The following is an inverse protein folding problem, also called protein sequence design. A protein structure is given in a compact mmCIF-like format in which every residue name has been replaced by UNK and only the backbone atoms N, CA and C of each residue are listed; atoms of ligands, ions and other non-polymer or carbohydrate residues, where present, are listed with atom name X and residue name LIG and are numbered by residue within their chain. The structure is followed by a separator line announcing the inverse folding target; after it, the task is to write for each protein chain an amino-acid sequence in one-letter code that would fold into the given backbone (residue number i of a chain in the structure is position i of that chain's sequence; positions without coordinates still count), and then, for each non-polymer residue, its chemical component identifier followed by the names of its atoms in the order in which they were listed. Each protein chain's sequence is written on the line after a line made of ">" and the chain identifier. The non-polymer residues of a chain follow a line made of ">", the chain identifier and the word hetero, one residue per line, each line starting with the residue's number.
data_IF_642887262788
#
_entry.id   IF_642887262788
#
_cell.length_a   1.000
_cell.length_b   1.000
_cell.length_c   1.000
_cell.angle_alpha   90.00
_cell.angle_beta   90.00
_cell.angle_gamma   90.00
#
_symmetry.space_group_name_H-M   'P 1'
#
loop_
_entity.id
_entity.type
_entity.pdbx_description
1 polymer ?
#
# COMPACT_ATOMS: atom_id res chain seq x y z
N UNK A 1 7.94 29.32 12.84
CA UNK A 1 8.70 28.32 14.34
C UNK A 1 8.22 27.78 14.17
N UNK A 2 9.04 26.54 13.37
CA UNK A 2 8.32 24.93 13.29
C UNK A 2 8.76 24.44 14.96
N UNK A 3 7.93 23.80 15.46
CA UNK A 3 8.10 22.68 16.67
C UNK A 3 8.83 22.04 16.81
N UNK A 4 10.06 21.98 17.61
CA UNK A 4 11.11 21.06 17.30
C UNK A 4 10.71 19.28 18.05
N UNK A 5 9.33 19.35 18.66
CA UNK A 5 8.78 18.18 18.81
C UNK A 5 7.77 17.64 17.83
N UNK A 6 7.67 17.74 16.58
CA UNK A 6 7.33 17.00 15.53
C UNK A 6 7.55 16.01 15.69
N UNK A 7 6.78 14.57 15.87
CA UNK A 7 7.78 13.11 15.60
C UNK A 7 8.24 13.20 13.91
N UNK A 8 9.26 13.68 13.53
CA UNK A 8 9.65 13.60 12.26
C UNK A 8 10.45 12.09 11.98
N UNK A 9 9.20 11.54 11.40
CA UNK A 9 10.30 10.11 10.91
C UNK A 9 12.03 10.42 10.00
N UNK A 10 12.66 9.29 10.88
CA UNK A 10 14.07 10.12 10.14
C UNK A 10 13.50 9.37 8.33
N UNK A 11 14.16 10.58 7.71
CA UNK A 11 14.35 10.06 6.39
C UNK A 11 14.99 8.43 6.03
N UNK A 12 16.05 7.98 6.65
CA UNK A 12 16.59 7.15 6.72
C UNK A 12 15.61 5.83 7.08
N UNK A 13 14.91 5.93 7.68
CA UNK A 13 13.95 4.85 8.51
C UNK A 13 12.94 4.82 6.95
N UNK A 14 12.58 6.25 6.58
CA UNK A 14 11.72 6.03 5.60
C UNK A 14 12.09 5.30 3.93
N UNK A 15 13.07 5.11 3.72
CA UNK A 15 13.85 4.59 2.61
C UNK A 15 14.30 2.83 3.28
N UNK A 16 14.53 3.03 4.26
CA UNK A 16 14.62 1.41 4.71
C UNK A 16 13.60 0.86 4.27
N UNK A 17 12.01 1.43 4.75
CA UNK A 17 10.87 1.11 4.54
C UNK A 17 10.31 0.54 3.12
N UNK A 18 11.06 1.58 2.42
CA UNK A 18 11.09 1.18 0.44
C UNK A 18 11.79 0.49 0.28
N UNK A 19 13.05 0.23 0.60
CA UNK A 19 13.89 -0.84 0.10
C UNK A 19 13.32 -2.21 0.66
N UNK A 20 13.45 -2.28 1.76
CA UNK A 20 12.00 -3.20 2.40
C UNK A 20 11.24 -3.85 1.40
N UNK A 21 10.03 -2.92 0.77
CA UNK A 21 9.21 -2.73 0.22
C UNK A 21 9.52 -3.91 -1.28
N UNK A 22 10.33 -3.15 -2.04
CA UNK A 22 11.27 -3.50 -3.18
C UNK A 22 11.97 -4.65 -3.37
N UNK A 23 12.82 -5.08 -2.05
CA UNK A 23 13.19 -6.39 -1.50
C UNK A 23 12.26 -7.85 -2.14
N UNK A 24 10.90 -7.23 -0.95
CA UNK A 24 9.61 -8.65 -0.52
C UNK A 24 9.39 -8.74 -2.17
N UNK A 25 8.93 -7.34 -3.12
CA UNK A 25 8.24 -7.26 -4.35
C UNK A 25 8.95 -8.26 -5.22
N UNK A 26 10.63 -7.99 -4.95
CA UNK A 26 11.48 -8.86 -5.79
C UNK A 26 11.40 -10.38 -5.36
N UNK A 27 11.53 -10.51 -4.19
CA UNK A 27 11.76 -11.81 -4.30
C UNK A 27 10.43 -12.87 -4.50
N UNK A 28 9.04 -11.64 -3.97
CA UNK A 28 7.79 -12.44 -4.67
C UNK A 28 7.87 -13.07 -5.96
N UNK A 29 8.82 -12.12 -7.08
CA UNK A 29 8.63 -12.08 -8.48
C UNK A 29 9.74 -13.31 -8.82
N UNK A 30 10.70 -13.62 -8.09
CA UNK A 30 11.94 -14.03 -8.26
C UNK A 30 11.48 -15.69 -7.81
N UNK A 31 11.34 -15.93 -7.03
CA UNK A 31 10.62 -17.45 -6.38
C UNK A 31 10.09 -18.21 -7.61
N UNK A 32 10.42 -19.20 -8.00
CA UNK A 32 9.94 -20.45 -8.60
C UNK A 32 8.42 -20.96 -8.27
N UNK A 33 8.21 -20.80 -8.91
CA UNK A 33 6.21 -21.72 -9.36
C UNK A 33 6.41 -23.16 -8.11
N UNK A 34 6.07 -23.21 -7.04
CA UNK A 34 5.42 -24.13 -6.18
C UNK A 34 4.19 -25.29 -7.05
N UNK A 35 4.30 -26.17 -6.35
CA UNK A 35 2.85 -26.98 -6.23
C UNK A 35 1.53 -27.04 -4.93
N UNK A 36 1.57 -26.30 -4.74
CA UNK A 36 1.04 -26.27 -3.47
C UNK A 36 -0.89 -26.55 -3.85
N UNK A 37 -1.14 -25.91 -4.76
CA UNK A 37 -2.34 -26.21 -5.52
C UNK A 37 -2.35 -26.16 -7.15
N UNK A 38 -3.24 -26.92 -7.74
CA UNK A 38 -2.85 -26.79 -9.15
C UNK A 38 -3.42 -25.45 -10.04
N UNK A 39 -1.92 -24.84 -10.47
CA UNK A 39 -1.76 -23.55 -11.19
C UNK A 39 -2.17 -23.76 -12.87
N UNK A 40 -3.72 -24.63 -12.88
CA UNK A 40 -4.28 -24.58 -14.62
C UNK A 40 -4.91 -22.99 -15.11
N UNK A 41 -5.41 -23.27 -15.80
CA UNK A 41 -6.61 -21.78 -15.98
C UNK A 41 -7.48 -21.12 -15.41
N UNK A 42 -7.83 -21.70 -14.39
CA UNK A 42 -8.71 -20.66 -13.65
C UNK A 42 -7.49 -20.08 -12.54
N UNK A 43 -6.69 -20.59 -11.86
CA UNK A 43 -5.87 -19.90 -11.32
C UNK A 43 -4.85 -18.42 -12.44
N UNK A 44 -4.77 -18.46 -13.58
CA UNK A 44 -4.01 -18.04 -14.37
C UNK A 44 -5.28 -16.92 -14.86
N UNK A 45 -6.43 -16.94 -14.82
CA UNK A 45 -7.22 -16.56 -14.95
C UNK A 45 -7.33 -15.20 -13.63
N UNK A 46 -7.53 -15.87 -12.32
CA UNK A 46 -7.57 -14.90 -10.87
C UNK A 46 -6.27 -14.22 -11.17
N UNK A 47 -5.30 -14.69 -11.31
CA UNK A 47 -3.66 -13.93 -10.92
C UNK A 47 -3.58 -12.93 -12.04
N UNK A 48 -4.27 -13.48 -13.11
CA UNK A 48 -4.19 -12.19 -14.39
C UNK A 48 -5.19 -11.14 -14.24
N UNK A 49 -6.62 -11.20 -13.63
CA UNK A 49 -7.35 -10.59 -13.02
C UNK A 49 -7.07 -9.46 -11.94
N UNK A 50 -6.48 -10.24 -10.55
CA UNK A 50 -5.50 -9.50 -9.60
C UNK A 50 -4.61 -8.76 -10.08
N UNK A 51 -3.73 -9.25 -11.27
CA UNK A 51 -2.49 -7.97 -11.69
C UNK A 51 -3.13 -6.81 -12.35
N UNK A 52 -4.16 -7.24 -13.26
CA UNK A 52 -4.77 -6.42 -13.84
C UNK A 52 -5.73 -5.18 -13.03
N UNK A 53 -6.19 -5.48 -12.62
CA UNK A 53 -7.09 -4.89 -11.10
C UNK A 53 -6.25 -4.15 -10.21
N UNK A 54 -4.91 -4.64 -9.98
CA UNK A 54 -3.93 -4.05 -9.08
C UNK A 54 -3.56 -2.91 -10.21
N UNK A 55 -3.00 -3.27 -11.42
CA UNK A 55 -2.43 -2.26 -11.99
C UNK A 55 -3.18 -1.09 -12.63
N UNK A 56 -5.00 -1.20 -12.69
CA UNK A 56 -5.87 0.05 -12.93
C UNK A 56 -5.63 0.73 -11.44
N UNK A 57 -5.70 0.51 -10.53
CA UNK A 57 -6.29 1.00 -9.11
C UNK A 57 -4.69 1.65 -9.01
N UNK A 58 -3.46 1.32 -9.20
CA UNK A 58 -2.51 1.77 -8.85
C UNK A 58 -2.49 3.27 -10.17
N UNK A 59 -2.79 2.95 -11.19
CA UNK A 59 -2.59 3.89 -12.35
C UNK A 59 -3.53 4.65 -12.10
N UNK A 60 -4.76 5.01 -11.76
CA UNK A 60 -5.91 5.64 -11.42
C UNK A 60 -5.53 6.63 -9.96
N UNK A 61 -4.52 5.71 -8.79
CA UNK A 61 -4.39 6.56 -7.77
C UNK A 61 -3.05 7.09 -7.98
N UNK A 62 -2.06 6.72 -8.70
CA UNK A 62 -1.35 7.92 -9.16
C UNK A 62 -1.64 8.79 -10.04
N UNK A 63 -2.33 8.94 -10.75
CA UNK A 63 -2.74 10.09 -11.39
C UNK A 63 -3.55 10.99 -10.57
N UNK A 64 -4.24 10.58 -9.93
CA UNK A 64 -5.07 11.40 -8.76
C UNK A 64 -4.31 12.00 -8.13
N UNK A 65 -3.10 11.51 -7.42
CA UNK A 65 -2.44 11.67 -6.54
C UNK A 65 -1.56 13.29 -6.80
N UNK A 66 -1.47 12.83 -8.35
CA UNK A 66 -0.10 14.05 -8.77
C UNK A 66 0.90 14.06 -8.35
N UNK A 67 1.19 15.76 -8.33
CA UNK A 67 2.51 16.12 -7.69
C UNK A 67 2.56 15.73 -6.35
N UNK A 68 1.66 15.35 -5.42
CA UNK A 68 1.77 14.93 -3.86
C UNK A 68 2.14 13.12 -3.51
N UNK A 69 2.63 12.80 -5.08
CA UNK A 69 3.04 11.65 -4.79
C UNK A 69 4.68 11.24 -4.26
N UNK A 70 4.76 10.51 -3.45
CA UNK A 70 5.92 10.49 -3.08
C UNK A 70 6.03 8.87 -2.80
N UNK A 71 7.31 7.88 -2.55
CA UNK A 71 7.68 6.78 -2.75
C UNK A 71 7.72 6.48 -1.14
N UNK A 72 8.45 7.35 -0.52
CA UNK A 72 8.11 7.30 1.16
C UNK A 72 7.01 7.91 1.71
N UNK A 73 7.03 6.87 3.20
CA UNK A 73 6.03 7.65 3.68
C UNK A 73 5.88 8.87 4.62
N UNK A 74 6.41 9.88 4.00
CA UNK A 74 6.95 11.11 4.45
C UNK A 74 6.10 11.97 3.65
N UNK A 75 5.34 13.03 4.01
CA UNK A 75 4.31 13.42 3.45
C UNK A 75 4.90 14.83 2.45
N UNK A 76 4.91 15.32 1.27
CA UNK A 76 5.34 16.62 0.88
C UNK A 76 5.12 17.73 1.53
N UNK A 77 6.20 18.62 1.34
CA UNK A 77 5.41 20.13 2.11
C UNK A 77 4.41 20.90 1.65
N UNK A 78 4.66 20.32 0.41
CA UNK A 78 3.70 21.51 -0.73
C UNK A 78 2.41 20.90 -1.26
N UNK A 79 1.94 19.37 -0.99
CA UNK A 79 1.30 18.41 -1.11
C UNK A 79 -0.13 19.04 0.05
N UNK A 80 -1.22 18.53 -1.04
CA UNK A 80 -2.78 18.82 -0.17
C UNK A 80 -3.04 17.13 0.06
N UNK A 81 -3.77 17.36 0.71
CA UNK A 81 -4.96 15.72 1.38
C UNK A 81 -5.79 15.72 0.34
N UNK A 82 -5.58 14.46 -0.52
CA UNK A 82 -6.27 14.06 -1.44
C UNK A 82 -7.74 13.05 -1.03
N UNK A 83 -8.61 13.25 -0.97
CA UNK A 83 -10.11 12.57 0.02
C UNK A 83 -10.94 12.25 -1.64
N UNK A 84 -10.68 12.86 -2.49
CA UNK A 84 -11.99 12.49 -4.00
C UNK A 84 -11.50 11.29 -4.53
N UNK A 85 -12.23 10.86 -5.08
CA UNK A 85 -11.98 9.60 -6.06
C UNK A 85 -11.95 8.58 -5.41
N UNK A 86 -10.63 7.67 -5.66
CA UNK A 86 -10.29 6.62 -5.06
C UNK A 86 -9.99 6.77 -3.74
N UNK A 87 -9.33 7.90 -3.76
CA UNK A 87 -9.21 8.20 -2.39
C UNK A 87 -10.77 8.40 -0.88
N UNK A 88 -11.55 8.44 -1.57
CA UNK A 88 -13.15 8.56 -1.05
C UNK A 88 -13.25 7.49 -0.78
N UNK A 89 -12.57 6.01 -1.15
CA UNK A 89 -12.93 4.61 -0.81
C UNK A 89 -12.26 3.91 -0.08
N UNK A 90 -10.59 4.30 -0.26
CA UNK A 90 -9.45 3.86 0.43
C UNK A 90 -8.61 4.42 0.41
N UNK A 91 -8.11 4.94 1.73
CA UNK A 91 -7.36 5.62 2.21
C UNK A 91 -5.48 5.52 0.84
N UNK A 92 -5.18 4.31 1.01
CA UNK A 92 -4.16 3.88 0.43
C UNK A 92 -4.04 2.95 -0.56
N UNK A 93 -4.91 3.76 -1.80
CA UNK A 93 -5.23 2.64 -3.04
C UNK A 93 -4.14 2.24 -3.77
N UNK A 94 -2.75 3.02 -3.44
CA UNK A 94 -1.79 2.64 -3.89
C UNK A 94 -1.27 1.38 -3.38
N UNK A 95 -0.92 1.61 -2.20
CA UNK A 95 -0.75 0.12 -1.34
C UNK A 95 -1.66 -1.00 -1.69
N UNK A 96 -2.94 -0.67 -1.91
CA UNK A 96 -3.81 -1.70 -2.30
C UNK A 96 -3.86 -2.28 -3.51
N UNK A 97 -3.56 -1.67 -4.32
CA UNK A 97 -2.69 -1.65 -5.79
C UNK A 97 -1.63 -2.79 -5.79
N UNK A 98 -0.73 -2.37 -5.03
CA UNK A 98 0.42 -3.16 -4.88
C UNK A 98 0.17 -4.95 -4.63
N UNK A 99 -0.47 -4.79 -3.27
CA UNK A 99 -1.02 -5.86 -2.64
C UNK A 99 -2.04 -6.78 -3.67
N UNK A 100 -2.70 -6.24 -4.07
CA UNK A 100 -3.51 -6.76 -5.17
C UNK A 100 -2.71 -7.43 -6.07
N UNK A 101 -2.21 -6.69 -6.94
CA UNK A 101 -1.10 -7.03 -8.27
C UNK A 101 -0.22 -8.05 -7.64
N UNK A 102 0.32 -8.76 -6.19
CA UNK A 102 1.37 -9.08 -5.41
C UNK A 102 0.61 -10.54 -5.36
N UNK A 103 -0.47 -10.52 -4.30
CA UNK A 103 -1.78 -11.49 -4.51
C UNK A 103 -2.30 -12.18 -5.61
N UNK A 104 -2.10 -11.46 -6.94
CA UNK A 104 -2.03 -12.34 -8.27
C UNK A 104 -0.66 -13.53 -8.15
N UNK A 105 0.56 -12.69 -8.04
CA UNK A 105 1.79 -13.55 -7.99
C UNK A 105 1.51 -14.54 -6.80
N UNK A 106 1.19 -14.42 -5.95
CA UNK A 106 1.20 -15.46 -4.82
C UNK A 106 -0.11 -16.88 -5.66
N UNK A 107 -0.99 -16.25 -6.32
CA UNK A 107 -2.03 -17.33 -6.61
C UNK A 107 -1.84 -18.11 -7.54
N UNK A 108 -0.49 -17.52 -8.83
CA UNK A 108 0.33 -18.25 -9.67
C UNK A 108 1.62 -19.05 -9.20
N UNK A 109 1.85 -18.46 -8.23
CA UNK A 109 2.74 -19.18 -7.65
C UNK A 109 2.47 -20.37 -6.98
N UNK A 110 1.91 -19.95 -6.79
CA UNK A 110 1.48 -22.21 -5.53
C UNK A 110 2.68 -22.62 -4.67
N UNK A 111 3.31 -21.56 -4.21
CA UNK A 111 4.51 -21.61 -3.04
C UNK A 111 4.27 -21.29 -1.75
N UNK A 112 4.39 -22.14 -0.81
CA UNK A 112 4.59 -21.31 0.89
C UNK A 112 5.38 -20.22 0.98
N UNK A 113 6.47 -19.85 0.30
CA UNK A 113 7.14 -19.04 0.11
C UNK A 113 6.71 -17.57 -0.38
N UNK A 114 5.66 -17.88 -1.27
CA UNK A 114 4.80 -16.94 -1.83
C UNK A 114 4.54 -16.32 -1.07
N UNK A 115 3.58 -17.76 0.18
CA UNK A 115 2.10 -17.14 1.24
C UNK A 115 3.55 -16.55 2.21
N UNK A 116 4.39 -17.06 2.42
CA UNK A 116 5.37 -16.29 3.59
C UNK A 116 5.68 -14.93 3.26
N UNK A 117 5.98 -14.27 2.14
CA UNK A 117 6.49 -12.77 1.21
C UNK A 117 5.94 -12.15 1.24
N UNK A 118 4.71 -12.64 0.63
CA UNK A 118 3.28 -11.82 0.72
C UNK A 118 2.63 -11.13 2.07
N UNK A 119 3.01 -12.29 3.21
CA UNK A 119 2.23 -12.13 4.88
C UNK A 119 3.37 -10.38 5.37
N UNK A 120 4.76 -10.91 4.73
CA UNK A 120 5.85 -10.01 5.03
C UNK A 120 5.40 -8.58 4.59
N UNK A 121 4.78 -8.66 3.36
CA UNK A 121 5.08 -7.53 2.56
C UNK A 121 3.32 -6.71 3.10
N UNK A 122 2.27 -7.37 3.35
CA UNK A 122 1.59 -6.92 4.20
C UNK A 122 2.03 -6.15 5.24
N UNK A 123 2.06 -6.97 6.30
CA UNK A 123 2.97 -6.16 7.64
C UNK A 123 3.88 -5.17 7.20
N UNK A 124 4.38 -4.84 6.65
CA UNK A 124 5.25 -3.93 6.16
C UNK A 124 4.59 -2.53 5.27
N UNK A 125 3.74 -2.98 4.54
CA UNK A 125 2.74 -1.96 4.41
C UNK A 125 2.03 -1.39 5.19
N UNK A 126 1.45 -1.95 6.25
CA UNK A 126 0.34 -1.62 7.51
C UNK A 126 1.73 -0.56 8.15
N UNK A 127 2.58 -1.08 8.40
CA UNK A 127 3.36 -0.35 9.29
C UNK A 127 3.85 1.37 8.05
N UNK A 128 4.14 0.99 7.06
CA UNK A 128 4.28 2.16 6.31
C UNK A 128 2.92 2.97 6.43
N UNK A 129 1.62 2.56 5.94
CA UNK A 129 0.35 3.41 6.17
C UNK A 129 0.04 3.85 7.51
N UNK A 130 0.61 3.23 8.82
CA UNK A 130 0.31 3.67 9.74
C UNK A 130 1.19 4.78 10.53
N UNK A 131 2.47 4.63 9.63
CA UNK A 131 3.76 6.09 10.09
C UNK A 131 3.20 7.33 9.36
N UNK A 132 2.49 6.79 8.16
CA UNK A 132 1.85 7.98 6.91
C UNK A 132 1.01 8.81 7.67
N UNK A 133 0.11 7.72 8.64
CA UNK A 133 -1.28 8.31 8.41
C UNK A 133 -0.81 9.07 10.02
N UNK A 134 -0.22 8.62 10.88
CA UNK A 134 0.45 9.81 11.97
C UNK A 134 0.91 11.28 11.09
N UNK A 135 1.41 11.27 10.58
CA UNK A 135 2.30 12.61 9.74
C UNK A 135 1.15 13.38 9.31
N UNK A 136 0.39 12.95 9.06
CA UNK A 136 -1.40 13.46 7.94
C UNK A 136 -2.15 13.97 9.46
N UNK A 137 -2.09 13.33 10.45
CA UNK A 137 -2.97 13.61 11.34
C UNK A 137 -2.34 14.72 12.13
N UNK A 138 -0.68 14.89 12.06
CA UNK A 138 -0.44 16.02 12.60
C UNK A 138 -0.43 17.01 11.42
N UNK A 139 -0.58 16.77 10.35
CA UNK A 139 -0.31 17.82 9.39
C UNK A 139 -1.45 18.70 9.00
N UNK A 140 -2.67 17.58 8.88
CA UNK A 140 -3.94 18.26 8.14
C UNK A 140 -4.82 18.01 9.01
N UNK A 141 -5.66 19.01 9.48
CA UNK A 141 -7.04 18.83 11.19
C UNK A 141 -7.96 18.59 11.12
N UNK A 142 -8.61 18.26 9.22
CA UNK A 142 -8.77 17.39 8.72
C UNK A 142 -9.10 15.61 8.29
N UNK A 143 -8.13 15.57 8.77
CA UNK A 143 -7.26 13.93 8.45
C UNK A 143 -8.11 13.00 9.36
N UNK A 144 -8.68 13.40 10.67
CA UNK A 144 -8.30 12.79 11.71
C UNK A 144 -10.53 12.34 10.84
N UNK A 145 -11.36 13.01 10.45
CA UNK A 145 -12.76 12.73 10.14
C UNK A 145 -12.70 12.05 8.99
N UNK A 146 -12.04 12.32 7.85
CA UNK A 146 -11.68 11.60 6.72
C UNK A 146 -11.41 10.04 6.76
N UNK A 147 -10.06 10.05 8.04
CA UNK A 147 -9.96 8.25 8.03
C UNK A 147 -11.26 7.96 9.10
N UNK A 148 -12.16 8.58 10.06
CA UNK A 148 -13.35 7.64 10.94
C UNK A 148 -14.50 7.46 9.43
N UNK A 149 -14.36 7.62 7.91
CA UNK A 149 -15.15 7.95 7.37
C UNK A 149 -14.63 6.64 6.09
N UNK A 150 -13.20 6.49 5.62
CA UNK A 150 -12.92 5.97 4.73
C UNK A 150 -12.11 4.55 5.35
N UNK A 151 -11.80 3.68 4.47
CA UNK A 151 -11.30 2.48 5.08
C UNK A 151 -9.54 2.66 4.94
N UNK A 152 -8.61 1.60 5.16
CA UNK A 152 -7.24 1.74 5.22
C UNK A 152 -6.86 1.25 3.69
N UNK A 153 -6.63 0.11 3.25
CA UNK A 153 -6.91 -1.03 2.40
C UNK A 153 -8.10 -1.08 1.27
N UNK A 154 -9.12 -1.33 2.22
CA UNK A 154 -10.13 -2.27 1.52
C UNK A 154 -11.26 -1.04 1.86
N UNK A 155 -12.44 -1.04 1.45
CA UNK A 155 -13.58 -0.25 1.46
C UNK A 155 -14.33 -0.15 2.82
N UNK A 156 -14.19 0.53 4.04
CA UNK A 156 -14.98 0.54 5.09
C UNK A 156 -14.32 -0.66 6.02
N UNK A 157 -13.05 -0.90 6.29
CA UNK A 157 -12.08 -1.40 6.98
C UNK A 157 -10.94 -0.54 7.68
N UNK A 158 -10.81 -1.24 8.54
CA UNK A 158 -9.39 -0.06 9.02
C UNK A 158 -9.77 1.28 9.40
N UNK A 159 -10.70 1.65 9.46
CA UNK A 159 -11.16 3.16 10.01
C UNK A 159 -10.28 3.41 11.07
N UNK A 160 -9.94 4.48 11.66
CA UNK A 160 -9.73 5.16 12.96
C UNK A 160 -11.21 5.65 13.37
N UNK A 161 -11.05 4.70 14.91
CA UNK A 161 -11.51 4.63 15.95
C UNK A 161 -11.23 5.29 17.01
N UNK A 162 -12.06 5.88 18.22
CA UNK A 162 -11.39 7.32 18.93
C UNK A 162 -10.92 6.19 20.24
#
# INVERSE_FOLDING_TARGET
>A
MSDPNLVTMKQSVAWILVTLQFVLITLLVAIPQGGLWPTGLVAGITAGALLLGGLVIGVVSTIKLGKALTPNPIPRLDGHLETGGIYGLIRHPIYTAVLLAMLGIVVWGSSTWHIVFFLLLVMLLNVKARAEERLLLERYENYRDYARTVGRFVPGLGKITD
#
